data_IF_286703132337
#
_entry.id   IF_286703132337
#
_cell.length_a   1.000
_cell.length_b   1.000
_cell.length_c   1.000
_cell.angle_alpha   90.00
_cell.angle_beta   90.00
_cell.angle_gamma   90.00
#
_symmetry.space_group_name_H-M   'P 1'
#
loop_
_entity.id
_entity.type
_entity.pdbx_description
1 polymer ?
#
# COMPACT_ATOMS: atom_id res chain seq x y z
N UNK A 1 -23.47 46.94 41.67
CA UNK A 1 -22.71 46.47 41.72
C UNK A 1 -22.68 45.26 41.14
N UNK A 2 -22.33 45.56 39.71
CA UNK A 2 -22.54 44.07 38.67
C UNK A 2 -21.29 43.44 38.36
N UNK A 3 -21.60 42.02 38.65
CA UNK A 3 -20.85 41.35 38.66
C UNK A 3 -20.83 40.74 37.32
N UNK A 4 -20.11 40.78 36.77
CA UNK A 4 -19.94 40.24 35.30
C UNK A 4 -19.65 39.13 35.57
N UNK A 5 -19.80 37.82 35.08
CA UNK A 5 -19.59 36.46 35.13
C UNK A 5 -19.09 36.34 33.66
N UNK A 6 -17.86 36.40 33.49
CA UNK A 6 -17.31 35.89 32.16
C UNK A 6 -17.37 34.62 32.09
N UNK A 7 -17.90 33.79 31.39
CA UNK A 7 -18.26 32.39 30.39
C UNK A 7 -17.29 32.35 29.69
N UNK A 8 -16.04 31.85 29.98
CA UNK A 8 -14.94 31.86 29.18
C UNK A 8 -15.23 30.36 28.23
N UNK A 9 -16.15 30.05 27.41
CA UNK A 9 -16.38 28.80 26.82
C UNK A 9 -15.28 28.54 26.27
N UNK A 10 -14.66 27.12 26.79
CA UNK A 10 -13.57 26.71 26.30
C UNK A 10 -14.21 25.94 25.02
N UNK A 11 -14.14 26.43 23.94
CA UNK A 11 -13.80 25.49 22.57
C UNK A 11 -12.58 24.46 23.42
N UNK A 12 -12.99 23.05 23.07
CA UNK A 12 -12.05 22.11 23.18
C UNK A 12 -12.43 21.83 21.68
N UNK A 13 -10.82 22.29 21.17
CA UNK A 13 -10.97 21.25 19.94
C UNK A 13 -10.57 20.26 20.44
N UNK A 14 -11.39 18.94 19.71
CA UNK A 14 -11.16 17.69 19.66
C UNK A 14 -10.39 17.52 18.78
N UNK A 15 -9.09 17.09 18.56
CA UNK A 15 -8.15 16.91 17.40
C UNK A 15 -8.29 15.73 17.35
N UNK A 16 -9.27 15.11 16.58
CA UNK A 16 -9.23 13.45 16.26
C UNK A 16 -8.00 13.18 15.38
N UNK A 17 -7.46 12.68 16.45
CA UNK A 17 -6.14 11.64 15.78
C UNK A 17 -6.56 10.84 14.87
N UNK A 18 -6.31 11.05 13.81
CA UNK A 18 -6.61 9.86 12.51
C UNK A 18 -5.01 8.97 12.82
N UNK A 19 -6.29 7.43 14.15
CA UNK A 19 -5.22 6.79 14.10
C UNK A 19 -4.65 5.99 12.86
N UNK A 20 -3.33 5.49 12.67
CA UNK A 20 -2.89 4.79 11.96
C UNK A 20 -3.43 3.82 11.87
N UNK A 21 -3.93 2.92 10.81
CA UNK A 21 -4.39 1.65 10.55
C UNK A 21 -3.07 0.67 10.45
N UNK A 22 -2.97 -0.69 10.65
CA UNK A 22 -2.39 -2.04 10.20
C UNK A 22 -3.19 -2.98 9.58
N UNK A 23 -2.92 -2.67 7.99
CA UNK A 23 -3.73 -3.77 6.75
C UNK A 23 -2.66 -4.90 6.57
N UNK A 24 -3.70 -5.88 6.94
CA UNK A 24 -2.80 -7.62 6.32
C UNK A 24 -2.68 -7.88 4.89
N UNK A 25 -1.79 -8.25 4.46
CA UNK A 25 -1.82 -8.61 3.30
C UNK A 25 -0.82 -10.05 3.54
N UNK A 26 -1.91 -11.20 2.57
CA UNK A 26 -1.52 -12.24 2.84
C UNK A 26 -0.53 -12.66 1.73
N UNK A 27 0.67 -13.56 1.79
CA UNK A 27 1.37 -13.94 0.85
C UNK A 27 1.70 -15.51 0.73
N UNK A 28 0.72 -15.87 -0.25
CA UNK A 28 -0.37 -17.43 -0.71
C UNK A 28 0.64 -17.69 -1.92
N UNK A 29 0.56 -19.18 -1.58
CA UNK A 29 1.29 -19.79 -2.67
C UNK A 29 2.54 -20.14 -2.57
N UNK A 30 3.14 -21.63 -2.54
CA UNK A 30 4.13 -22.53 -2.29
C UNK A 30 4.45 -23.60 -2.99
N UNK A 31 3.32 -23.77 -3.77
CA UNK A 31 3.58 -25.19 -4.66
C UNK A 31 3.14 -24.84 -6.34
N UNK A 32 3.26 -25.81 -7.80
CA UNK A 32 3.27 -25.71 -8.72
C UNK A 32 1.61 -25.50 -9.11
N UNK A 33 0.64 -25.80 -8.13
CA UNK A 33 -0.81 -25.86 -8.52
C UNK A 33 -1.56 -24.87 -7.96
N UNK A 34 -0.45 -23.97 -7.44
CA UNK A 34 -1.42 -23.04 -6.32
C UNK A 34 -0.97 -21.84 -7.04
N UNK A 35 -1.60 -21.11 -6.98
CA UNK A 35 -1.46 -19.28 -7.25
C UNK A 35 -0.76 -18.59 -6.34
N UNK A 36 0.39 -18.06 -7.06
CA UNK A 36 1.32 -17.29 -6.06
C UNK A 36 0.90 -15.33 -6.12
N UNK A 37 0.36 -15.54 -5.16
CA UNK A 37 -0.77 -14.09 -5.20
C UNK A 37 -0.47 -13.19 -3.68
N UNK A 38 -0.63 -12.08 -3.67
CA UNK A 38 -0.70 -11.44 -2.56
C UNK A 38 -2.35 -11.30 -2.12
N UNK A 39 -2.77 -11.71 -1.27
CA UNK A 39 -4.35 -11.24 -0.75
C UNK A 39 -4.80 -10.50 0.52
N UNK A 40 -4.96 -9.42 0.43
CA UNK A 40 -5.70 -8.60 -0.78
C UNK A 40 -4.78 -7.95 -1.78
N UNK A 41 -4.47 -8.21 -3.31
CA UNK A 41 -3.54 -7.58 -4.23
C UNK A 41 -3.80 -6.24 -4.00
N UNK A 42 -4.86 -5.40 -4.38
CA UNK A 42 -5.46 -4.26 -4.35
C UNK A 42 -5.78 -3.43 -2.91
N UNK A 43 -4.61 -2.84 -2.26
CA UNK A 43 -5.05 -2.22 -1.17
C UNK A 43 -5.06 -0.75 -1.22
N UNK A 44 -5.84 -0.17 -0.35
CA UNK A 44 -6.65 1.44 -0.22
C UNK A 44 -5.92 1.68 1.04
N UNK A 45 -4.95 2.35 1.44
CA UNK A 45 -4.69 3.04 2.67
C UNK A 45 -4.60 4.55 3.01
N UNK A 46 -4.55 4.95 3.95
CA UNK A 46 -3.87 6.50 4.47
C UNK A 46 -2.86 6.71 4.83
N UNK A 47 -2.12 7.77 4.44
CA UNK A 47 -0.71 7.91 4.98
C UNK A 47 -0.65 8.13 6.67
N UNK A 48 0.42 7.45 6.88
CA UNK A 48 0.72 6.67 7.90
C UNK A 48 0.60 5.37 8.57
N UNK A 49 -0.11 4.39 7.62
CA UNK A 49 -0.51 3.23 7.95
C UNK A 49 0.67 2.19 7.57
N UNK A 50 0.04 0.74 8.31
CA UNK A 50 1.36 0.08 7.70
C UNK A 50 0.23 -1.06 7.27
N UNK A 51 1.32 -1.36 6.34
CA UNK A 51 1.08 -2.10 5.61
C UNK A 51 1.35 -3.55 5.82
N UNK A 52 0.89 -4.93 6.68
CA UNK A 52 1.77 -6.08 7.42
C UNK A 52 1.75 -6.85 6.23
N UNK A 53 2.51 -7.48 5.53
CA UNK A 53 3.03 -8.73 4.41
C UNK A 53 3.24 -10.02 5.52
N UNK A 54 2.17 -10.99 5.49
CA UNK A 54 1.81 -11.85 6.36
C UNK A 54 2.78 -13.11 5.50
N UNK A 55 4.12 -13.56 5.61
CA UNK A 55 4.21 -14.83 4.89
C UNK A 55 3.54 -16.68 5.35
N UNK A 56 2.54 -17.01 4.37
CA UNK A 56 1.59 -17.98 4.93
C UNK A 56 2.31 -19.32 4.22
N UNK A 57 3.61 -19.04 3.20
CA UNK A 57 4.14 -19.95 2.41
C UNK A 57 5.40 -19.45 2.49
N UNK A 58 6.11 -20.21 2.30
CA UNK A 58 7.78 -19.80 2.22
C UNK A 58 8.26 -19.69 0.69
N UNK A 59 9.13 -18.40 0.60
CA UNK A 59 10.12 -18.27 -0.73
C UNK A 59 9.45 -16.72 -1.12
N UNK A 60 8.73 -16.12 -0.34
CA UNK A 60 8.36 -14.97 -0.52
C UNK A 60 8.82 -13.68 0.08
N UNK A 61 8.97 -12.81 -0.42
CA UNK A 61 9.44 -11.39 0.11
C UNK A 61 8.83 -10.51 -0.88
N UNK A 62 9.18 -9.05 -0.05
CA UNK A 62 8.14 -7.80 -0.38
C UNK A 62 9.56 -6.95 -1.35
N UNK A 63 9.16 -6.75 -2.34
CA UNK A 63 9.80 -5.65 -2.88
C UNK A 63 9.20 -4.64 -3.67
N UNK A 64 9.74 -3.20 -3.59
CA UNK A 64 8.77 -1.98 -4.32
C UNK A 64 9.18 -2.54 -5.59
N UNK A 65 8.53 -2.05 -7.01
CA UNK A 65 8.53 -2.17 -8.02
C UNK A 65 9.12 -0.41 -8.91
N UNK A 66 10.37 -0.37 -9.79
CA UNK A 66 11.22 0.85 -10.22
C UNK A 66 9.75 1.27 -10.67
N UNK A 67 9.76 2.48 -10.26
CA UNK A 67 8.92 3.71 -11.23
C UNK A 67 7.26 3.45 -11.26
N UNK A 68 6.93 2.69 -9.88
CA UNK A 68 5.71 2.90 -8.93
C UNK A 68 6.02 3.07 -7.75
N UNK A 69 6.92 4.28 -6.89
CA UNK A 69 7.05 4.78 -6.06
C UNK A 69 6.54 6.16 -5.80
N UNK A 70 5.74 6.48 -5.23
CA UNK A 70 5.19 7.91 -5.31
C UNK A 70 6.91 8.78 -4.92
N UNK A 71 7.00 9.78 -5.41
CA UNK A 71 8.51 10.77 -4.93
C UNK A 71 8.13 11.04 -3.17
N UNK A 72 9.74 10.57 -3.20
CA UNK A 72 10.14 10.96 -1.23
C UNK A 72 10.00 9.58 -0.86
N UNK A 73 9.15 8.15 -1.32
CA UNK A 73 8.90 6.82 -1.13
C UNK A 73 10.17 6.26 -0.73
N UNK A 74 10.43 5.63 0.12
CA UNK A 74 11.71 4.86 -0.13
C UNK A 74 11.46 3.24 -0.38
N UNK A 75 12.76 2.79 -1.33
CA UNK A 75 12.43 1.39 -1.90
C UNK A 75 12.90 0.54 -1.08
N UNK A 76 11.77 -0.24 -0.89
CA UNK A 76 12.42 -1.77 -0.14
C UNK A 76 12.53 -2.79 -0.55
N UNK A 77 13.68 -3.88 -0.11
CA UNK A 77 13.25 -5.25 -0.32
C UNK A 77 13.34 -6.29 0.75
N UNK A 78 12.48 -6.67 0.90
CA UNK A 78 12.70 -7.94 2.41
C UNK A 78 12.97 -9.24 2.23
N UNK A 79 13.78 -9.85 3.31
CA UNK A 79 13.87 -10.77 2.73
C UNK A 79 13.29 -11.95 2.78
N UNK A 80 13.95 -13.16 1.88
CA UNK A 80 12.60 -14.57 1.33
C UNK A 80 12.48 -14.96 2.48
N UNK A 81 10.89 -15.57 2.44
CA UNK A 81 10.68 -16.22 3.45
C UNK A 81 10.83 -15.82 5.18
N UNK A 82 10.39 -14.06 4.97
CA UNK A 82 10.11 -13.45 6.09
C UNK A 82 8.68 -12.41 6.21
N UNK A 83 8.33 -12.51 7.31
CA UNK A 83 6.36 -11.24 6.77
C UNK A 83 7.26 -10.18 7.00
N UNK A 84 6.61 -9.13 6.65
CA UNK A 84 7.70 -7.25 6.60
C UNK A 84 6.25 -6.80 6.75
N UNK A 85 6.61 -5.34 6.87
CA UNK A 85 5.77 -4.27 7.56
C UNK A 85 6.18 -3.19 7.07
N UNK A 86 5.29 -2.68 6.65
CA UNK A 86 5.86 -1.41 5.36
C UNK A 86 4.53 -0.15 5.76
N UNK A 87 5.55 0.85 6.42
CA UNK A 87 4.25 2.14 6.88
C UNK A 87 4.63 3.09 5.53
N UNK A 88 3.45 3.38 5.17
CA UNK A 88 3.31 3.82 4.00
C UNK A 88 3.29 5.93 4.88
N UNK A 89 4.16 6.73 4.56
CA UNK A 89 3.61 8.18 4.80
C UNK A 89 3.69 9.22 3.27
N UNK A 90 3.96 8.60 2.50
CA UNK A 90 3.57 9.29 1.05
C UNK A 90 2.27 9.34 0.58
N UNK A 91 1.72 9.34 0.19
CA UNK A 91 0.50 9.99 -0.94
C UNK A 91 1.18 9.57 -2.31
N UNK A 92 0.49 8.24 -2.97
CA UNK A 92 0.01 8.24 -4.11
C UNK A 92 -0.08 6.37 -4.21
N UNK A 93 0.33 5.64 -5.23
CA UNK A 93 0.50 4.41 -5.61
C UNK A 93 1.99 3.59 -5.41
N UNK A 94 1.89 2.98 -4.79
CA UNK A 94 2.79 1.56 -4.39
C UNK A 94 2.73 0.46 -5.10
N UNK A 95 3.75 -0.17 -5.84
CA UNK A 95 3.80 -1.32 -6.66
C UNK A 95 4.66 -1.53 -5.81
N UNK A 96 4.58 -2.98 -5.50
CA UNK A 96 5.22 -4.20 -4.97
C UNK A 96 5.30 -5.86 -5.70
N UNK A 97 6.38 -6.70 -5.39
CA UNK A 97 6.19 -7.94 -5.92
C UNK A 97 6.72 -9.09 -5.05
N UNK A 98 6.72 -10.03 -4.87
CA UNK A 98 7.78 -10.91 -4.47
C UNK A 98 8.63 -11.66 -5.77
N UNK A 99 10.21 -10.90 -5.54
CA UNK A 99 10.80 -10.93 -6.28
C UNK A 99 11.25 -12.22 -7.24
N UNK A 100 11.18 -13.25 -6.22
CA UNK A 100 11.34 -14.40 -7.53
C UNK A 100 9.75 -14.54 -8.42
N UNK A 101 9.16 -14.60 -7.68
CA UNK A 101 7.98 -14.41 -8.52
C UNK A 101 7.17 -13.46 -9.02
N UNK A 102 7.80 -12.73 -9.41
CA UNK A 102 7.09 -10.95 -10.03
C UNK A 102 7.08 -11.44 -11.71
N UNK A 103 7.52 -12.40 -12.31
CA UNK A 103 7.48 -12.86 -13.69
C UNK A 103 6.36 -13.23 -13.68
N UNK A 104 5.79 -13.99 -12.92
CA UNK A 104 4.27 -15.18 -12.64
C UNK A 104 3.24 -14.15 -12.35
N UNK A 105 3.66 -12.89 -12.20
CA UNK A 105 2.31 -12.26 -11.90
C UNK A 105 2.12 -12.14 -10.09
N UNK A 106 3.30 -12.59 -9.38
CA UNK A 106 2.98 -12.11 -7.87
C UNK A 106 3.36 -10.05 -7.52
N UNK A 107 1.92 -9.57 -7.79
CA UNK A 107 2.38 -8.19 -7.62
C UNK A 107 1.04 -7.54 -7.16
N UNK A 108 1.10 -6.62 -6.13
CA UNK A 108 0.34 -5.73 -5.28
C UNK A 108 0.06 -4.35 -5.59
N UNK A 109 -0.72 -3.70 -5.55
CA UNK A 109 -1.15 -2.27 -5.82
C UNK A 109 -1.61 -2.01 -4.56
N UNK A 110 -1.11 -0.64 -3.75
CA UNK A 110 -1.27 -0.16 -2.84
C UNK A 110 -1.05 1.35 -3.13
N UNK A 111 -2.42 1.99 -2.39
CA UNK A 111 -3.01 3.54 -3.10
C UNK A 111 -3.25 4.08 -1.79
N UNK A 112 -2.44 5.08 -1.26
CA UNK A 112 -2.24 5.52 -0.23
C UNK A 112 -2.77 7.10 -0.53
N UNK A 113 -3.97 7.44 -0.24
CA UNK A 113 -4.62 8.58 -0.32
C UNK A 113 -4.84 8.73 -1.55
N UNK A 114 -4.31 9.63 -2.31
CA UNK A 114 -4.43 10.21 -3.91
C UNK A 114 -3.64 9.51 -5.07
N UNK A 115 -3.78 8.97 -6.18
CA UNK A 115 -3.09 8.45 -6.75
C UNK A 115 -2.02 9.46 -7.65
N UNK A 116 -1.16 10.36 -6.84
CA UNK A 116 -0.33 11.50 -7.46
C UNK A 116 0.53 10.93 -8.70
N UNK A 117 0.84 9.99 -8.26
CA UNK A 117 1.95 9.25 -9.94
C UNK A 117 1.31 7.71 -10.45
N UNK A 118 0.03 8.28 -10.93
CA UNK A 118 -0.89 7.56 -12.11
C UNK A 118 -0.18 7.17 -13.18
N UNK A 119 0.14 8.41 -13.49
CA UNK A 119 0.48 8.66 -15.06
C UNK A 119 2.01 7.41 -14.74
N UNK A 120 3.06 7.77 -14.07
CA UNK A 120 3.93 7.63 -13.82
C UNK A 120 4.24 5.83 -13.42
N UNK A 121 3.17 5.28 -12.72
CA UNK A 121 2.90 4.04 -12.44
C UNK A 121 2.22 3.50 -13.68
N UNK A 122 1.36 4.09 -14.07
CA UNK A 122 0.57 3.41 -15.65
C UNK A 122 1.72 3.05 -16.76
N UNK A 123 2.86 4.13 -16.40
CA UNK A 123 3.95 4.22 -17.55
C UNK A 123 4.88 2.91 -17.48
N UNK A 124 5.45 2.49 -15.98
CA UNK A 124 6.19 1.27 -15.62
C UNK A 124 5.94 0.15 -16.49
N UNK A 125 7.59 -0.27 -16.87
CA UNK A 125 6.97 -1.57 -17.60
C UNK A 125 7.30 -2.68 -16.79
N UNK A 126 6.88 -4.08 -16.96
CA UNK A 126 6.61 -5.10 -16.50
C UNK A 126 7.07 -6.29 -17.59
N UNK A 127 7.33 -7.38 -17.01
CA UNK A 127 7.81 -8.46 -17.24
C UNK A 127 6.70 -9.80 -17.28
N UNK A 128 6.71 -10.30 -18.20
CA UNK A 128 6.18 -11.82 -18.02
C UNK A 128 4.63 -11.91 -17.67
N UNK A 129 4.05 -12.46 -16.65
CA UNK A 129 2.30 -12.32 -16.49
C UNK A 129 2.14 -10.87 -15.46
N UNK A 130 3.60 -10.18 -14.48
CA UNK A 130 3.16 -8.94 -14.04
C UNK A 130 2.97 -7.91 -14.79
N UNK A 131 2.58 -8.04 -16.23
CA UNK A 131 2.07 -7.08 -16.76
C UNK A 131 1.32 -6.73 -16.93
N UNK A 132 -0.09 -8.10 -17.52
CA UNK A 132 -1.00 -8.32 -17.41
C UNK A 132 -1.84 -7.84 -15.56
N UNK A 133 -1.17 -8.65 -14.69
CA UNK A 133 -1.95 -8.50 -13.48
C UNK A 133 -1.71 -7.07 -12.77
N UNK A 134 -0.35 -6.46 -13.14
CA UNK A 134 -1.03 -4.87 -12.61
C UNK A 134 -1.49 -3.86 -13.42
N UNK A 135 -2.00 -4.15 -14.68
CA UNK A 135 -2.75 -3.26 -15.40
C UNK A 135 -4.22 -3.73 -15.06
N UNK A 136 -4.29 -4.74 -14.41
CA UNK A 136 -5.99 -5.09 -14.20
C UNK A 136 -5.69 -4.50 -12.16
N UNK A 137 -4.80 -4.42 -11.58
CA UNK A 137 -5.01 -3.63 -10.68
C UNK A 137 -4.86 -1.88 -10.61
N UNK A 138 -4.15 -1.66 -11.58
CA UNK A 138 -4.55 -0.47 -12.28
C UNK A 138 -5.99 0.48 -12.22
N UNK A 139 -6.46 -0.71 -12.79
CA UNK A 139 -8.13 -0.46 -13.34
C UNK A 139 -8.61 -0.51 -11.93
N UNK A 140 -8.21 -0.86 -10.56
CA UNK A 140 -9.40 -0.71 -9.23
C UNK A 140 -8.67 0.64 -8.39
N UNK A 141 -7.66 1.77 -9.29
CA UNK A 141 -7.33 2.90 -8.64
C UNK A 141 -8.37 3.80 -8.52
N UNK A 142 -9.15 4.58 -7.13
CA UNK A 142 -9.89 5.19 -7.29
C UNK A 142 -9.53 6.57 -7.22
N UNK A 143 -10.67 7.78 -7.49
CA UNK A 143 -10.55 8.81 -7.58
C UNK A 143 -11.29 9.70 -6.63
N UNK A 144 -10.56 10.65 -5.96
CA UNK A 144 -11.65 11.34 -4.84
C UNK A 144 -12.18 12.07 -5.38
N UNK A 145 -13.50 13.07 -5.49
CA UNK A 145 -13.99 13.97 -5.86
C UNK A 145 -13.72 14.46 -7.35
N UNK A 146 -14.44 13.30 -7.84
CA UNK A 146 -14.99 13.36 -8.96
C UNK A 146 -16.14 12.72 -9.55
#
# INVERSE_FOLDING_TARGET
MMKQILCAAALGLAATAASADTIQVRMLGAGPDEAMVFDPAFVQAEPGDTIEFIETSHGHNVATIRGMLPEGATPVASPLGESYRMTVTQEGLYGVASSARYTLGMVALIQVGEAVNLDAARAAPHKGLARAAMAELLTEVTHSGS
#
